data_IF_198463685455
#
_entry.id   IF_198463685455
#
_cell.length_a   1.000
_cell.length_b   1.000
_cell.length_c   1.000
_cell.angle_alpha   90.00
_cell.angle_beta   90.00
_cell.angle_gamma   90.00
#
_symmetry.space_group_name_H-M   'P 1'
#
loop_
_entity.id
_entity.type
_entity.pdbx_description
1 polymer ?
#
# COMPACT_ATOMS: atom_id res chain seq x y z
N UNK A 1 5.89 -1.96 14.46
CA UNK A 1 6.84 -1.59 15.30
C UNK A 1 8.35 -0.86 14.89
N UNK A 2 9.05 0.54 15.46
CA UNK A 2 9.82 0.58 14.59
C UNK A 2 10.37 1.50 13.38
N UNK A 3 9.12 1.89 13.31
CA UNK A 3 9.29 2.87 11.72
C UNK A 3 9.45 4.32 11.80
N UNK A 4 9.68 4.86 10.82
CA UNK A 4 10.02 6.27 10.89
C UNK A 4 9.16 6.79 9.71
N UNK A 5 9.00 8.59 9.75
CA UNK A 5 7.55 9.06 8.79
C UNK A 5 8.41 9.16 7.46
N UNK A 6 7.74 8.51 6.37
CA UNK A 6 8.62 9.09 4.94
C UNK A 6 7.71 10.68 4.52
N UNK A 7 9.02 10.88 3.56
CA UNK A 7 8.92 12.08 3.08
C UNK A 7 7.55 12.47 2.38
N UNK A 8 6.94 11.46 1.79
CA UNK A 8 5.07 11.50 1.15
C UNK A 8 4.62 11.40 2.66
N UNK A 9 3.94 11.89 3.36
CA UNK A 9 2.94 11.80 4.30
C UNK A 9 1.73 10.81 3.73
N UNK A 10 1.34 10.80 2.50
CA UNK A 10 0.07 10.61 1.85
C UNK A 10 -0.18 10.34 0.38
N UNK A 11 -1.25 9.90 -0.31
CA UNK A 11 -1.64 10.19 -1.06
C UNK A 11 -1.99 11.39 -1.63
N UNK A 12 -1.59 12.54 -2.94
CA UNK A 12 -2.32 13.60 -3.32
C UNK A 12 -3.31 13.25 -4.10
N UNK A 13 -3.77 11.63 -4.61
CA UNK A 13 -4.63 11.74 -5.20
C UNK A 13 -5.34 10.15 -4.95
N UNK A 14 -6.59 9.80 -4.80
CA UNK A 14 -7.16 8.36 -4.15
C UNK A 14 -7.72 8.30 -3.01
N UNK A 15 -7.14 7.15 -2.20
CA UNK A 15 -7.54 7.04 -0.78
C UNK A 15 -6.50 7.54 -0.19
N UNK A 16 -7.27 8.53 1.22
CA UNK A 16 -6.53 8.53 1.98
C UNK A 16 -5.60 7.17 3.02
N UNK A 17 -4.04 7.65 2.30
CA UNK A 17 -3.26 6.50 3.30
C UNK A 17 -1.67 7.53 3.71
N UNK A 18 -1.11 6.80 4.51
CA UNK A 18 -0.24 7.01 5.68
C UNK A 18 0.87 5.99 5.11
N UNK A 19 2.36 6.84 4.89
CA UNK A 19 3.34 5.89 4.84
C UNK A 19 4.34 5.91 6.06
N UNK A 20 4.80 4.98 6.49
CA UNK A 20 6.22 4.74 7.34
C UNK A 20 7.13 3.54 6.93
N UNK A 21 8.00 4.03 7.12
CA UNK A 21 9.51 3.35 6.69
C UNK A 21 10.23 2.81 7.28
N UNK A 22 10.78 1.45 7.06
CA UNK A 22 12.04 0.69 8.38
C UNK A 22 13.09 0.84 7.11
N UNK A 23 14.32 0.22 7.51
CA UNK A 23 15.84 -0.08 6.70
C UNK A 23 15.01 -0.59 5.18
N UNK A 24 14.02 -2.29 5.55
CA UNK A 24 14.17 -2.87 4.19
C UNK A 24 12.55 -2.97 4.00
N UNK A 25 11.81 -1.76 4.42
CA UNK A 25 10.39 -2.12 3.53
C UNK A 25 10.07 -0.47 3.56
N UNK A 26 8.78 0.12 3.06
CA UNK A 26 8.05 1.19 3.16
C UNK A 26 6.75 0.29 2.97
N UNK A 27 5.61 1.17 4.44
CA UNK A 27 4.52 0.89 3.87
C UNK A 27 3.39 1.75 4.44
N UNK A 28 2.35 1.41 3.61
CA UNK A 28 1.42 2.38 2.88
C UNK A 28 0.21 1.58 3.96
N UNK A 29 0.29 3.01 4.89
CA UNK A 29 -1.57 2.19 5.78
C UNK A 29 -2.52 2.93 5.22
N UNK A 30 -3.76 2.16 3.84
CA UNK A 30 -5.06 2.66 3.40
C UNK A 30 -5.88 2.78 4.43
N UNK A 31 -6.68 3.83 4.83
CA UNK A 31 -7.57 4.10 6.09
C UNK A 31 -8.86 3.40 5.40
N UNK A 32 -10.17 2.51 6.38
CA UNK A 32 -11.08 2.12 5.71
C UNK A 32 -11.01 0.48 5.23
N UNK A 33 -12.09 0.20 5.02
CA UNK A 33 -11.99 -1.01 4.04
C UNK A 33 -11.69 -0.95 3.16
N UNK A 34 -11.43 -2.16 2.35
CA UNK A 34 -10.93 -2.08 0.79
C UNK A 34 -11.91 -3.07 0.31
N UNK A 35 -12.45 -3.23 -0.72
CA UNK A 35 -12.90 -4.03 -1.45
C UNK A 35 -11.39 -5.02 -2.77
N UNK A 36 -12.13 -6.07 -2.57
CA UNK A 36 -11.23 -6.59 -3.73
C UNK A 36 -10.20 -6.30 -4.79
N UNK A 37 -10.53 -5.51 -5.10
CA UNK A 37 -9.74 -4.25 -5.71
C UNK A 37 -9.55 -3.04 -5.34
N UNK A 38 -8.67 -2.22 -5.25
CA UNK A 38 -8.36 -0.75 -4.69
C UNK A 38 -7.00 -0.08 -5.20
N UNK A 39 -6.75 1.13 -5.40
CA UNK A 39 -5.91 1.84 -5.91
C UNK A 39 -4.87 2.90 -4.81
N UNK A 40 -3.91 2.82 -5.22
CA UNK A 40 -2.94 3.97 -4.28
C UNK A 40 -2.04 4.58 -5.37
N UNK A 41 -1.58 5.64 -4.79
CA UNK A 41 -0.38 6.06 -5.33
C UNK A 41 1.11 5.64 -5.72
N UNK A 42 1.71 5.46 -6.97
CA UNK A 42 2.96 4.56 -6.16
C UNK A 42 3.94 5.45 -5.93
N UNK A 43 4.40 4.91 -4.65
CA UNK A 43 5.49 5.78 -3.60
C UNK A 43 6.79 6.30 -4.26
N UNK A 44 6.78 6.04 -5.54
CA UNK A 44 8.12 6.90 -5.91
C UNK A 44 9.73 6.57 -5.46
N UNK A 45 9.40 5.09 -5.12
CA UNK A 45 10.85 3.91 -4.72
C UNK A 45 10.68 2.99 -5.35
N UNK A 46 12.31 2.50 -6.38
CA UNK A 46 12.19 1.24 -6.39
C UNK A 46 11.87 0.57 -5.37
N UNK A 47 11.45 -0.79 -5.40
CA UNK A 47 11.59 -2.25 -4.62
C UNK A 47 10.88 -3.20 -5.38
N UNK A 48 10.99 -4.61 -4.47
CA UNK A 48 11.95 -5.79 -5.43
C UNK A 48 10.33 -6.42 -4.99
N UNK A 49 9.78 -6.65 -4.28
CA UNK A 49 8.12 -6.86 -3.78
C UNK A 49 7.28 -6.39 -3.39
N UNK A 50 6.06 -6.34 -3.39
CA UNK A 50 5.21 -6.14 -3.21
C UNK A 50 3.92 -7.17 -2.06
N UNK A 51 3.68 -6.82 -0.80
CA UNK A 51 2.54 -7.59 -0.58
C UNK A 51 1.45 -7.23 0.69
N UNK A 52 0.18 -7.62 0.55
CA UNK A 52 -0.61 -6.56 1.45
C UNK A 52 -0.46 -7.79 2.95
N UNK A 53 -0.91 -6.67 4.33
CA UNK A 53 -1.06 -7.82 5.28
C UNK A 53 -1.66 -8.33 5.58
N UNK A 54 -2.21 -9.36 6.05
CA UNK A 54 -3.99 -10.13 6.15
C UNK A 54 -4.60 -10.41 5.05
N UNK A 55 -3.84 -10.22 4.01
CA UNK A 55 -4.73 -10.58 2.35
C UNK A 55 -3.45 -11.58 1.36
N UNK A 56 -4.33 -11.78 0.71
CA UNK A 56 -3.46 -12.74 -0.57
C UNK A 56 -3.07 -11.41 -1.54
N UNK A 57 -2.43 -11.12 -2.39
CA UNK A 57 -2.62 -10.55 -3.34
C UNK A 57 -2.59 -11.08 -4.24
N UNK A 58 -3.51 -10.72 -5.19
CA UNK A 58 -3.47 -11.41 -6.74
C UNK A 58 -2.74 -10.89 -7.81
N UNK A 59 -2.99 -9.86 -7.85
CA UNK A 59 -2.26 -8.72 -8.87
C UNK A 59 -2.03 -7.84 -8.84
N UNK A 60 -0.94 -7.18 -9.40
CA UNK A 60 -0.65 -5.68 -9.31
C UNK A 60 -0.46 -5.13 -10.50
N UNK A 61 -1.18 -4.04 -11.05
CA UNK A 61 -1.39 -3.32 -12.39
C UNK A 61 -0.45 -1.60 -11.84
N UNK A 62 0.11 -1.17 -12.61
CA UNK A 62 0.72 -0.06 -12.57
C UNK A 62 0.65 0.66 -13.67
N UNK A 63 -0.64 2.05 -13.82
CA UNK A 63 -0.86 2.76 -14.65
C UNK A 63 -0.59 3.99 -14.27
N UNK A 64 -0.19 5.09 -14.86
CA UNK A 64 -0.28 6.47 -15.01
C UNK A 64 0.06 7.07 -13.07
N UNK A 65 1.23 6.77 -12.83
CA UNK A 65 1.74 6.97 -11.27
C UNK A 65 0.58 6.31 -10.42
N UNK A 66 -0.43 5.29 -10.82
CA UNK A 66 -0.93 4.25 -9.81
C UNK A 66 -0.72 3.01 -9.80
N UNK A 67 -0.71 2.21 -8.78
CA UNK A 67 -1.08 1.08 -8.27
C UNK A 67 -2.36 0.70 -8.13
N UNK A 68 -2.54 -0.54 -8.88
CA UNK A 68 -4.00 -0.86 -8.14
C UNK A 68 -4.13 -2.12 -8.14
N UNK A 69 -3.95 -2.78 -6.75
CA UNK A 69 -4.03 -3.98 -6.50
C UNK A 69 -5.06 -5.12 -6.34
N UNK A 70 -5.12 -6.15 -6.73
CA UNK A 70 -6.24 -7.29 -6.50
C UNK A 70 -5.89 -7.92 -5.08
N UNK A 71 -6.58 -7.83 -4.43
CA UNK A 71 -6.97 -9.42 -3.39
C UNK A 71 -7.93 -10.51 -3.81
N UNK A 72 -7.34 -11.47 -3.23
CA UNK A 72 -8.59 -12.87 -3.45
C UNK A 72 -9.86 -12.76 -2.23
N UNK A 73 -9.83 -11.91 -1.60
CA UNK A 73 -10.85 -11.44 -1.06
C UNK A 73 -11.04 -10.06 -0.81
N UNK A 74 -11.98 -9.50 -0.42
CA UNK A 74 -12.09 -7.74 0.25
C UNK A 74 -11.33 -8.28 1.53
N UNK A 75 -11.25 -6.87 2.28
CA UNK A 75 -10.99 -6.59 3.91
C UNK A 75 -11.78 -5.60 4.63
N UNK A 76 -12.06 -6.22 5.23
CA UNK A 76 -13.09 -5.63 5.92
C UNK A 76 -12.74 -4.47 7.76
N UNK A 77 -11.32 -4.43 7.71
CA UNK A 77 -10.36 -4.04 8.70
C UNK A 77 -10.87 -2.67 8.69
N UNK A 78 -10.51 -1.64 10.05
CA UNK A 78 -10.24 -0.47 10.01
C UNK A 78 -8.73 0.58 8.83
N UNK A 79 -8.15 -0.54 8.30
CA UNK A 79 -7.04 -0.23 7.42
C UNK A 79 -6.60 -1.41 6.97
N UNK A 80 -6.05 -1.01 5.65
CA UNK A 80 -5.27 -2.53 4.92
C UNK A 80 -4.04 -1.37 4.82
N UNK A 81 -2.34 -2.72 4.94
CA UNK A 81 -1.42 -2.07 5.13
C UNK A 81 -0.74 -2.87 3.96
N UNK A 82 -0.29 -2.15 2.98
CA UNK A 82 0.44 -2.43 1.56
C UNK A 82 1.59 -2.33 2.29
N UNK A 83 2.83 -3.72 1.71
CA UNK A 83 4.58 -3.92 2.44
C UNK A 83 4.95 -3.55 1.02
N UNK A 84 5.60 -2.61 0.62
CA UNK A 84 7.20 -2.90 -0.19
C UNK A 84 8.17 -2.83 0.06
N UNK A 85 8.92 -3.99 -0.18
CA UNK A 85 10.60 -4.52 0.22
C UNK A 85 11.44 -3.64 -0.36
N UNK A 86 12.40 -3.02 0.00
CA UNK A 86 13.22 -1.92 -0.48
C UNK A 86 14.53 -2.74 -0.90
#
# INVERSE_FOLDING_TARGET
>A
YGTRPWQRFGNLRGRELRYTRSPTALYAIVSGAVGSAFTIEHPGVEWSEVSVLGAELSGVEQEGGMLTLSLAAPMTGPAAVVRFVL
#
